data_IF_642251084989
#
_entry.id   IF_642251084989
#
_cell.length_a   1.000
_cell.length_b   1.000
_cell.length_c   1.000
_cell.angle_alpha   90.00
_cell.angle_beta   90.00
_cell.angle_gamma   90.00
#
_symmetry.space_group_name_H-M   'P 1'
#
loop_
_entity.id
_entity.type
_entity.pdbx_description
1 polymer ?
#
# COMPACT_ATOMS: atom_id res chain seq x y z
N UNK A 1 8.97 -28.55 -7.51
CA UNK A 1 8.40 -28.46 -8.90
C UNK A 1 6.69 -28.09 -9.64
N UNK A 2 6.54 -29.55 -9.77
CA UNK A 2 4.96 -29.50 -10.57
C UNK A 2 3.58 -28.71 -9.67
N UNK A 3 3.59 -28.78 -8.22
CA UNK A 3 2.22 -28.38 -7.58
C UNK A 3 2.73 -26.40 -7.55
N UNK A 4 3.15 -26.22 -7.79
CA UNK A 4 3.73 -24.66 -7.65
C UNK A 4 3.10 -24.08 -9.35
N UNK A 5 3.58 -24.92 -10.03
CA UNK A 5 3.13 -24.32 -11.74
C UNK A 5 1.47 -25.29 -12.13
N UNK A 6 0.57 -26.02 -11.50
CA UNK A 6 -0.67 -26.32 -11.37
C UNK A 6 -1.30 -24.94 -10.59
N UNK A 7 -0.78 -24.70 -9.79
CA UNK A 7 -1.21 -23.38 -8.58
C UNK A 7 -1.46 -21.95 -9.68
N UNK A 8 -0.47 -22.19 -10.07
CA UNK A 8 -0.41 -20.88 -11.23
C UNK A 8 -1.58 -20.81 -12.21
N UNK A 9 -1.43 -22.30 -12.75
CA UNK A 9 -2.39 -22.27 -13.95
C UNK A 9 -3.96 -22.53 -13.84
N UNK A 10 -3.94 -22.82 -12.94
CA UNK A 10 -5.73 -23.18 -11.79
C UNK A 10 -5.97 -21.47 -11.62
N UNK A 11 -4.84 -21.00 -10.93
CA UNK A 11 -4.91 -19.10 -10.85
C UNK A 11 -5.34 -18.69 -12.23
N UNK A 12 -4.62 -18.48 -13.08
CA UNK A 12 -5.15 -18.34 -13.95
C UNK A 12 -6.75 -18.23 -14.99
N UNK A 13 -6.59 -19.70 -15.06
CA UNK A 13 -7.61 -20.34 -15.41
C UNK A 13 -8.80 -19.39 -15.00
N UNK A 14 -9.11 -19.22 -13.43
CA UNK A 14 -10.01 -18.98 -12.56
C UNK A 14 -10.24 -17.39 -12.53
N UNK A 15 -9.27 -16.59 -12.86
CA UNK A 15 -9.20 -15.33 -13.69
C UNK A 15 -9.77 -14.77 -14.80
N UNK A 16 -9.56 -16.18 -15.86
CA UNK A 16 -10.01 -15.58 -16.93
C UNK A 16 -11.80 -15.87 -17.26
N UNK A 17 -12.45 -17.29 -16.56
CA UNK A 17 -13.76 -17.66 -16.14
C UNK A 17 -14.22 -16.45 -15.65
N UNK A 18 -13.63 -15.81 -14.38
CA UNK A 18 -13.93 -14.44 -14.13
C UNK A 18 -14.61 -13.62 -14.90
N UNK A 19 -13.43 -13.01 -15.51
CA UNK A 19 -13.50 -11.97 -15.59
C UNK A 19 -14.93 -12.55 -17.16
N UNK A 20 -15.48 -13.05 -17.73
CA UNK A 20 -16.35 -13.80 -18.24
C UNK A 20 -17.45 -13.90 -17.58
N UNK A 21 -17.58 -14.12 -16.72
CA UNK A 21 -18.57 -14.53 -15.75
C UNK A 21 -19.03 -12.68 -15.76
N UNK A 22 -18.33 -11.83 -15.05
CA UNK A 22 -18.71 -10.56 -15.18
C UNK A 22 -18.83 -9.98 -16.28
N UNK A 23 -18.22 -10.22 -17.47
CA UNK A 23 -18.98 -10.05 -18.66
C UNK A 23 -20.37 -10.33 -18.95
N UNK A 24 -20.84 -11.70 -18.52
CA UNK A 24 -22.02 -12.05 -18.64
C UNK A 24 -23.15 -11.74 -17.61
N UNK A 25 -22.84 -11.59 -16.63
CA UNK A 25 -23.70 -11.71 -15.38
C UNK A 25 -23.70 -10.27 -14.82
N UNK A 26 -22.39 -9.70 -14.70
CA UNK A 26 -21.92 -8.36 -13.94
C UNK A 26 -21.86 -8.53 -12.64
N UNK A 27 -22.78 -7.80 -11.51
CA UNK A 27 -21.98 -8.10 -10.00
C UNK A 27 -22.43 -9.14 -9.48
N UNK A 28 -23.43 -9.94 -10.13
CA UNK A 28 -23.78 -11.28 -9.65
C UNK A 28 -23.01 -12.07 -9.97
N UNK A 29 -21.38 -12.33 -10.40
CA UNK A 29 -20.29 -13.18 -10.06
C UNK A 29 -19.65 -12.60 -8.64
N UNK A 30 -20.31 -13.14 -7.72
CA UNK A 30 -20.21 -13.02 -5.60
C UNK A 30 -19.33 -13.97 -5.57
N UNK A 31 -19.66 -15.17 -6.22
CA UNK A 31 -19.08 -16.61 -6.09
C UNK A 31 -17.46 -16.54 -5.94
N UNK A 32 -17.28 -15.62 -7.26
CA UNK A 32 -15.84 -15.84 -7.87
C UNK A 32 -15.02 -14.76 -6.37
N UNK A 33 -15.54 -13.21 -5.89
CA UNK A 33 -15.22 -12.24 -5.63
C UNK A 33 -15.17 -12.86 -3.61
N UNK A 34 -15.84 -13.63 -3.36
CA UNK A 34 -15.89 -14.21 -2.01
C UNK A 34 -14.87 -15.28 -2.14
N UNK A 35 -14.77 -16.06 -3.18
CA UNK A 35 -13.33 -17.03 -3.06
C UNK A 35 -12.38 -16.01 -3.13
N UNK A 36 -11.88 -15.44 -4.29
CA UNK A 36 -10.78 -14.49 -4.25
C UNK A 36 -10.55 -13.50 -3.01
N UNK A 37 -11.59 -13.33 -2.29
CA UNK A 37 -11.41 -12.97 -1.06
C UNK A 37 -10.67 -13.29 -0.06
N UNK A 38 -11.70 -15.03 0.31
CA UNK A 38 -11.28 -15.60 1.24
C UNK A 38 -9.92 -16.37 1.00
N UNK A 39 -9.32 -16.57 -0.46
CA UNK A 39 -7.68 -17.13 -0.53
C UNK A 39 -6.94 -16.05 -0.12
N UNK A 40 -7.32 -14.26 -0.43
CA UNK A 40 -6.32 -13.14 -0.11
C UNK A 40 -6.68 -13.32 0.92
N UNK A 41 -7.17 -13.58 2.09
CA UNK A 41 -7.43 -13.65 3.48
C UNK A 41 -6.71 -14.40 3.86
N UNK A 42 -6.56 -15.85 3.88
CA UNK A 42 -5.26 -17.40 3.94
C UNK A 42 -4.23 -16.81 3.33
N UNK A 43 -3.94 -16.25 2.14
CA UNK A 43 -2.46 -16.07 2.01
C UNK A 43 -1.96 -14.72 2.49
N UNK A 44 -2.82 -13.95 3.61
CA UNK A 44 -2.54 -12.53 3.64
C UNK A 44 -2.53 -12.80 5.12
N UNK A 45 -2.86 -14.06 5.84
CA UNK A 45 -2.69 -14.46 7.31
C UNK A 45 -1.28 -14.12 7.38
N UNK A 46 -0.93 -13.78 8.85
CA UNK A 46 0.49 -13.62 9.48
C UNK A 46 0.79 -14.99 10.34
N UNK A 47 1.56 -15.62 9.14
CA UNK A 47 1.95 -16.95 9.81
C UNK A 47 3.24 -16.91 11.10
N UNK A 48 3.31 -15.96 10.77
CA UNK A 48 5.10 -15.84 11.97
C UNK A 48 5.47 -14.78 11.60
N UNK A 49 6.25 -14.03 12.72
CA UNK A 49 6.80 -12.57 13.27
C UNK A 49 7.87 -13.15 13.66
N UNK A 50 9.16 -12.34 13.12
CA UNK A 50 10.06 -11.71 14.31
C UNK A 50 10.39 -10.38 14.94
N UNK A 51 10.49 -10.99 16.38
CA UNK A 51 10.46 -9.57 16.77
C UNK A 51 11.92 -9.64 17.74
N UNK A 52 13.15 -9.04 17.49
CA UNK A 52 14.79 -9.37 18.27
C UNK A 52 15.25 -10.13 17.63
N UNK A 53 15.81 -11.21 18.62
CA UNK A 53 15.85 -12.30 17.94
C UNK A 53 15.34 -13.76 17.93
N UNK A 54 13.72 -13.15 18.75
CA UNK A 54 13.03 -14.46 18.44
C UNK A 54 11.88 -14.60 17.56
N UNK A 55 11.44 -15.68 16.72
CA UNK A 55 10.36 -16.02 16.05
C UNK A 55 8.70 -16.46 16.49
N UNK A 56 7.96 -15.88 16.58
CA UNK A 56 6.50 -16.37 16.58
C UNK A 56 5.81 -16.68 15.54
N UNK A 57 4.93 -17.81 15.95
CA UNK A 57 4.65 -18.47 15.30
C UNK A 57 2.21 -18.77 15.44
N UNK A 58 1.61 -18.46 14.61
CA UNK A 58 0.05 -18.50 14.83
C UNK A 58 -0.06 -17.96 16.18
N UNK A 59 -1.01 -18.38 17.06
CA UNK A 59 -1.37 -17.00 18.09
C UNK A 59 -0.25 -16.89 19.00
N UNK A 60 0.47 -16.69 19.29
CA UNK A 60 1.31 -16.31 19.81
C UNK A 60 1.93 -14.56 19.45
N UNK A 61 1.34 -14.31 18.35
CA UNK A 61 2.17 -13.14 17.40
C UNK A 61 1.30 -12.28 18.02
N UNK A 62 0.11 -12.52 18.43
CA UNK A 62 -0.62 -11.37 18.82
C UNK A 62 -0.19 -10.38 20.11
N UNK A 63 0.03 -11.95 21.09
CA UNK A 63 0.49 -11.23 22.29
C UNK A 63 2.40 -10.89 22.46
N UNK A 64 2.79 -11.24 21.63
CA UNK A 64 4.16 -10.87 21.35
C UNK A 64 4.17 -9.29 21.10
N UNK A 65 3.13 -8.98 19.57
CA UNK A 65 3.03 -8.02 19.54
C UNK A 65 2.24 -7.16 20.17
N UNK A 66 1.53 -7.29 20.95
CA UNK A 66 0.96 -6.38 22.32
C UNK A 66 1.99 -5.98 22.67
N UNK A 67 3.06 -7.00 23.86
CA UNK A 67 3.91 -7.01 24.87
C UNK A 67 4.85 -6.35 23.90
N UNK A 68 5.41 -6.41 23.14
CA UNK A 68 6.55 -5.30 22.68
C UNK A 68 6.44 -4.01 22.53
N UNK A 69 4.85 -3.65 21.79
CA UNK A 69 4.36 -2.08 21.38
C UNK A 69 4.07 -1.89 22.83
N UNK A 70 3.50 -2.71 23.59
CA UNK A 70 3.51 -2.08 25.29
C UNK A 70 4.92 -1.74 25.58
N UNK A 71 5.84 -2.64 25.36
CA UNK A 71 7.11 -1.91 26.61
C UNK A 71 8.01 -1.38 25.61
N UNK A 72 7.59 -0.65 23.89
CA UNK A 72 8.41 -0.02 23.17
C UNK A 72 7.35 1.77 23.88
N UNK A 73 6.77 1.54 24.00
CA UNK A 73 5.68 2.81 24.44
C UNK A 73 5.42 3.11 25.82
N UNK A 74 6.34 2.05 27.01
CA UNK A 74 5.84 2.16 28.34
C UNK A 74 7.99 2.57 28.59
N UNK A 75 8.52 2.47 27.97
CA UNK A 75 9.87 3.28 28.02
C UNK A 75 9.60 5.03 27.93
N UNK A 76 9.99 5.74 29.37
CA UNK A 76 9.62 6.69 29.33
C UNK A 76 10.49 7.03 27.89
N UNK A 77 9.99 8.27 27.10
CA UNK A 77 10.69 9.33 25.95
C UNK A 77 11.66 9.86 26.50
N UNK A 78 12.70 9.23 26.64
CA UNK A 78 13.95 9.71 27.04
C UNK A 78 14.71 10.50 25.96
N UNK A 79 13.59 11.76 25.16
CA UNK A 79 14.45 12.20 24.06
C UNK A 79 14.49 11.31 23.20
N UNK A 80 13.35 11.74 22.32
CA UNK A 80 13.00 11.67 21.08
C UNK A 80 14.40 13.16 20.59
N UNK A 81 15.15 13.08 19.86
CA UNK A 81 16.33 14.43 19.88
C UNK A 81 15.53 15.69 19.96
N UNK A 82 15.68 15.99 21.27
CA UNK A 82 15.60 17.40 20.79
C UNK A 82 15.13 17.96 19.93
N UNK A 83 14.50 18.53 19.13
CA UNK A 83 14.46 18.99 17.22
C UNK A 83 15.49 20.43 17.58
N UNK A 84 16.18 20.15 18.23
CA UNK A 84 16.68 21.92 18.76
C UNK A 84 17.51 22.57 17.62
N UNK A 85 17.98 21.54 16.26
CA UNK A 85 18.53 21.88 15.15
C UNK A 85 17.77 21.43 14.42
N UNK A 86 16.44 21.45 14.31
CA UNK A 86 15.09 21.86 13.04
C UNK A 86 15.02 23.48 13.26
N UNK A 87 15.73 24.04 12.82
CA UNK A 87 14.94 25.45 12.42
C UNK A 87 14.32 24.84 11.15
N UNK A 88 12.69 24.93 11.37
CA UNK A 88 11.45 25.07 11.58
C UNK A 88 11.43 26.63 10.62
N UNK A 89 11.98 27.21 9.83
CA UNK A 89 11.90 28.48 8.86
C UNK A 89 10.67 28.94 8.75
N UNK A 90 10.38 29.58 9.97
CA UNK A 90 9.09 30.37 9.53
C UNK A 90 8.66 30.95 8.45
N UNK A 91 7.99 30.26 7.11
CA UNK A 91 7.47 30.97 6.10
C UNK A 91 7.47 32.20 6.42
N UNK A 92 7.96 33.71 5.48
CA UNK A 92 7.33 34.69 5.46
C UNK A 92 6.44 34.85 5.22
N UNK A 93 5.87 36.12 5.29
CA UNK A 93 4.54 36.72 4.78
C UNK A 93 4.51 36.36 3.64
N UNK A 94 5.48 36.69 2.76
CA UNK A 94 5.67 36.80 1.43
C UNK A 94 5.63 35.50 0.53
N UNK A 95 6.65 34.65 1.13
CA UNK A 95 6.49 33.14 0.66
C UNK A 95 4.94 32.65 0.84
N UNK A 96 4.24 32.54 2.43
CA UNK A 96 2.87 32.51 2.36
C UNK A 96 2.09 32.77 1.48
N UNK A 97 2.03 34.07 1.13
CA UNK A 97 0.99 34.43 0.17
C UNK A 97 1.61 33.68 -1.47
N UNK A 98 2.56 33.50 -1.63
CA UNK A 98 3.31 32.73 -2.46
C UNK A 98 2.80 31.49 -2.72
N UNK A 99 2.87 30.82 -2.00
CA UNK A 99 1.81 29.72 -1.34
C UNK A 99 0.27 29.35 -1.80
N UNK A 100 0.00 29.94 -1.12
CA UNK A 100 -1.33 30.93 -1.65
C UNK A 100 -2.09 31.28 -3.28
N UNK A 101 -1.04 31.90 -3.45
CA UNK A 101 -1.19 32.09 -5.18
C UNK A 101 -1.69 31.00 -5.83
N UNK A 102 -2.75 31.52 -6.35
CA UNK A 102 -3.40 30.76 -8.07
C UNK A 102 -2.77 30.13 -9.20
N UNK A 103 -2.40 28.97 -9.72
CA UNK A 103 -1.67 29.18 -10.54
C UNK A 103 -1.69 29.08 -11.59
N UNK A 104 -0.23 29.61 -12.43
CA UNK A 104 -0.93 30.26 -13.81
C UNK A 104 -0.54 29.32 -14.33
N UNK A 105 -1.47 29.49 -15.55
CA UNK A 105 -1.71 27.96 -16.62
C UNK A 105 -0.18 27.72 -17.25
N UNK A 106 0.43 28.84 -17.72
CA UNK A 106 1.70 28.11 -18.22
C UNK A 106 2.41 27.29 -17.19
N UNK A 107 2.37 27.21 -15.50
CA UNK A 107 2.72 26.64 -14.68
C UNK A 107 2.18 25.69 -15.12
N UNK A 108 0.95 25.01 -14.89
CA UNK A 108 0.11 23.91 -15.29
C UNK A 108 0.39 23.16 -16.70
N UNK A 109 0.85 23.94 -17.89
CA UNK A 109 1.43 23.59 -18.87
C UNK A 109 2.22 22.85 -18.83
N UNK A 110 3.44 23.12 -18.05
CA UNK A 110 4.91 23.07 -18.05
C UNK A 110 5.02 21.68 -17.28
N UNK A 111 3.79 21.54 -16.06
CA UNK A 111 3.48 20.55 -15.54
C UNK A 111 3.32 18.82 -16.24
N UNK A 112 1.79 19.47 -16.49
CA UNK A 112 0.80 18.54 -17.43
C UNK A 112 1.74 17.95 -18.85
N UNK A 113 2.04 18.93 -19.79
CA UNK A 113 2.01 18.32 -21.08
C UNK A 113 3.06 17.62 -21.52
N UNK A 114 4.52 17.39 -20.60
CA UNK A 114 5.44 16.31 -20.46
C UNK A 114 5.11 15.08 -20.06
N UNK A 115 4.38 15.22 -18.77
CA UNK A 115 3.31 13.64 -18.34
C UNK A 115 2.32 13.47 -19.17
N UNK A 116 2.13 13.96 -20.29
CA UNK A 116 1.08 13.93 -21.48
C UNK A 116 2.06 12.86 -22.60
N UNK A 117 3.02 13.88 -22.82
CA UNK A 117 4.31 12.76 -23.69
C UNK A 117 4.44 11.34 -22.94
N UNK A 118 4.57 11.05 -21.95
CA UNK A 118 4.68 9.70 -21.04
C UNK A 118 3.70 8.95 -21.39
N UNK A 119 2.13 9.38 -21.65
CA UNK A 119 1.15 8.48 -21.57
C UNK A 119 0.54 7.81 -23.31
N UNK A 120 1.53 8.57 -23.91
CA UNK A 120 1.05 8.64 -25.70
C UNK A 120 2.34 6.92 -26.21
N UNK A 121 2.37 6.00 -25.75
CA UNK A 121 3.18 4.98 -26.97
C UNK A 121 2.31 5.08 -28.25
N UNK A 122 3.08 5.96 -29.22
CA UNK A 122 3.24 5.50 -30.71
C UNK A 122 1.86 5.43 -31.20
N UNK A 123 0.98 5.60 -31.68
CA UNK A 123 0.11 5.15 -32.65
C UNK A 123 0.92 5.17 -34.13
N UNK A 124 2.20 4.09 -34.70
CA UNK A 124 2.66 3.72 -35.84
C UNK A 124 1.49 2.46 -36.45
#
# INVERSE_FOLDING_TARGET
WPVQEWRIRESIHRQQRSTLGWFLYGDQNSKFFHFATSQRCRSTLLQAMVIGHKVFIGDDILSALTTHFRDFYSKPLYFRALLLDIHLFSLSVLHTITLEWPFLHQEIKNVVWPLALIGCPTLM
#
